data_IF_379892404064
#
_entry.id   IF_379892404064
#
_cell.length_a   1.000
_cell.length_b   1.000
_cell.length_c   1.000
_cell.angle_alpha   90.00
_cell.angle_beta   90.00
_cell.angle_gamma   90.00
#
_symmetry.space_group_name_H-M   'P 1'
#
loop_
_entity.id
_entity.type
_entity.pdbx_description
1 polymer ?
#
# COMPACT_ATOMS: atom_id res chain seq x y z
N UNK A 1 17.13 -8.16 0.23
CA UNK A 1 16.56 -9.46 -0.95
C UNK A 1 14.67 -9.21 -0.91
N UNK A 2 13.92 -8.11 -1.58
CA UNK A 2 12.52 -7.99 -1.55
C UNK A 2 12.12 -9.06 -1.43
N UNK A 3 10.94 -9.88 -1.26
CA UNK A 3 10.00 -10.83 -1.85
C UNK A 3 8.68 -10.31 -1.24
N UNK A 4 8.15 -10.80 -2.51
CA UNK A 4 6.27 -10.74 -2.55
C UNK A 4 5.72 -12.65 -1.98
N UNK A 5 4.78 -12.66 -1.45
CA UNK A 5 3.73 -13.59 -1.42
C UNK A 5 2.39 -13.04 -0.98
N UNK A 6 1.36 -13.59 -1.84
CA UNK A 6 0.25 -12.53 -2.35
C UNK A 6 -0.61 -14.04 -2.72
N UNK A 7 -1.87 -13.84 -1.93
CA UNK A 7 -2.82 -14.80 -2.21
C UNK A 7 -4.13 -14.12 -2.17
N UNK A 8 -5.09 -13.73 -2.89
CA UNK A 8 -5.75 -13.29 -3.40
C UNK A 8 -7.29 -13.98 -3.73
N UNK A 9 -8.48 -14.38 -3.24
CA UNK A 9 -9.26 -14.78 -3.39
C UNK A 9 -10.64 -13.83 -3.94
N UNK A 10 -11.22 -13.47 -5.11
CA UNK A 10 -12.51 -12.71 -5.44
C UNK A 10 -13.58 -13.39 -5.68
N UNK A 11 -14.83 -12.70 -5.41
CA UNK A 11 -15.92 -13.23 -5.46
C UNK A 11 -17.13 -12.42 -5.59
N UNK A 12 -17.62 -12.75 -7.02
CA UNK A 12 -18.67 -12.36 -7.70
C UNK A 12 -19.78 -12.96 -7.24
N UNK A 13 -20.62 -12.00 -7.16
CA UNK A 13 -22.97 -12.73 -7.28
C UNK A 13 -23.85 -12.10 -7.93
N UNK A 14 -24.61 -11.69 -8.58
CA UNK A 14 -25.46 -11.11 -9.14
C UNK A 14 -26.98 -11.89 -8.91
N UNK A 15 -27.93 -11.60 -8.47
CA UNK A 15 -29.35 -12.42 -8.46
C UNK A 15 -30.40 -11.67 -8.68
N UNK A 16 -31.61 -11.91 -9.20
CA UNK A 16 -32.49 -11.11 -9.24
C UNK A 16 -32.66 -10.45 -10.57
N UNK A 17 -31.92 -11.17 -11.71
CA UNK A 17 -31.95 -10.11 -12.96
C UNK A 17 -33.35 -9.82 -13.00
N UNK A 18 -33.92 -8.98 -13.49
CA UNK A 18 -35.30 -8.53 -14.47
C UNK A 18 -35.61 -8.78 -15.36
N UNK A 19 -35.24 -8.61 -16.53
CA UNK A 19 -35.05 -9.20 -18.02
C UNK A 19 -34.31 -10.37 -18.64
N UNK A 20 -34.01 -11.43 -18.42
CA UNK A 20 -33.19 -12.64 -19.21
C UNK A 20 -33.97 -13.13 -20.00
N UNK A 21 -33.63 -13.28 -21.22
CA UNK A 21 -34.28 -14.03 -22.41
C UNK A 21 -33.89 -15.50 -22.42
N UNK A 22 -33.44 -15.87 -21.36
CA UNK A 22 -33.59 -17.79 -20.90
C UNK A 22 -33.12 -17.86 -19.53
N UNK A 23 -33.92 -16.91 -18.66
CA UNK A 23 -34.43 -17.62 -17.42
C UNK A 23 -33.26 -18.25 -16.92
N UNK A 24 -32.26 -17.18 -16.49
CA UNK A 24 -30.74 -16.94 -15.46
C UNK A 24 -31.02 -16.75 -13.91
N UNK A 25 -31.38 -17.04 -13.02
CA UNK A 25 -31.68 -16.28 -12.15
C UNK A 25 -30.88 -15.48 -11.05
N UNK A 26 -28.96 -16.31 -11.15
CA UNK A 26 -28.18 -15.98 -9.97
C UNK A 26 -27.35 -16.26 -11.10
N UNK A 27 -25.67 -15.84 -10.96
CA UNK A 27 -24.48 -16.28 -11.06
C UNK A 27 -23.20 -16.04 -10.06
N UNK A 28 -22.07 -16.94 -9.74
CA UNK A 28 -21.49 -16.94 -9.04
C UNK A 28 -19.84 -16.88 -9.88
N UNK A 29 -19.59 -16.20 -9.73
CA UNK A 29 -17.98 -16.08 -10.45
C UNK A 29 -16.72 -15.86 -9.21
N UNK A 30 -15.66 -16.36 -9.16
CA UNK A 30 -15.07 -16.64 -8.34
C UNK A 30 -13.52 -16.57 -9.19
N UNK A 31 -12.61 -15.78 -8.39
CA UNK A 31 -11.21 -15.63 -9.00
C UNK A 31 -10.25 -15.91 -7.97
N UNK A 32 -9.19 -16.84 -8.23
CA UNK A 32 -8.04 -17.45 -7.13
C UNK A 32 -6.75 -16.90 -7.88
N UNK A 33 -6.13 -16.02 -7.18
CA UNK A 33 -4.70 -15.95 -7.54
C UNK A 33 -3.72 -16.00 -6.39
N UNK A 34 -2.40 -16.67 -6.66
CA UNK A 34 -1.43 -16.74 -5.73
C UNK A 34 0.09 -16.01 -7.02
N UNK A 35 0.31 -15.39 -6.23
CA UNK A 35 1.95 -14.01 -6.70
C UNK A 35 2.82 -14.42 -5.72
N UNK A 36 4.30 -15.11 -6.36
CA UNK A 36 5.26 -15.19 -5.47
C UNK A 36 6.20 -13.93 -6.51
N UNK A 37 6.98 -13.48 -5.85
CA UNK A 37 8.46 -12.28 -6.18
C UNK A 37 9.31 -12.15 -5.17
N UNK A 38 10.55 -12.84 -5.86
CA UNK A 38 11.82 -11.91 -5.62
C UNK A 38 12.39 -11.52 -6.13
N UNK A 39 13.56 -10.46 -5.50
CA UNK A 39 14.33 -9.55 -6.42
C UNK A 39 15.18 -8.89 -5.26
N UNK A 40 15.91 -7.85 -5.95
CA UNK A 40 16.95 -7.16 -6.01
C UNK A 40 16.80 -5.84 -5.68
N UNK A 41 17.27 -4.85 -4.87
CA UNK A 41 17.59 -3.32 -4.61
C UNK A 41 19.13 -3.03 -3.79
N UNK A 42 19.65 -1.63 -3.84
CA UNK A 42 20.70 -1.23 -2.98
C UNK A 42 19.93 -0.40 -2.53
N UNK A 43 20.32 -0.16 -1.46
CA UNK A 43 19.91 1.45 -0.45
C UNK A 43 20.97 1.52 -0.22
N UNK A 44 21.49 3.13 0.16
CA UNK A 44 22.28 3.67 0.44
C UNK A 44 21.70 5.06 1.49
N UNK A 45 22.53 5.43 2.06
CA UNK A 45 21.93 6.09 3.17
C UNK A 45 23.08 6.31 4.11
N UNK A 46 23.24 8.30 4.75
CA UNK A 46 24.38 8.61 5.54
C UNK A 46 23.73 9.26 6.23
N UNK A 47 24.58 9.60 7.31
CA UNK A 47 23.23 10.56 8.79
C UNK A 47 24.45 10.92 9.45
N UNK A 48 24.86 12.76 9.59
CA UNK A 48 25.66 12.84 10.27
C UNK A 48 25.18 13.90 11.33
N UNK A 49 26.25 13.72 12.73
CA UNK A 49 25.61 13.89 13.38
C UNK A 49 26.38 15.93 14.08
N UNK A 50 25.40 16.70 14.30
CA UNK A 50 25.53 17.87 14.69
C UNK A 50 25.26 18.24 15.79
N UNK A 51 26.75 18.35 16.51
CA UNK A 51 26.36 18.72 18.14
C UNK A 51 26.30 16.67 18.33
N UNK A 52 25.65 17.28 20.17
CA UNK A 52 25.13 16.15 20.73
C UNK A 52 24.02 15.51 20.38
N UNK A 53 22.97 16.18 20.19
CA UNK A 53 21.58 16.22 20.26
C UNK A 53 20.70 16.28 18.64
N UNK A 54 21.25 16.51 17.86
CA UNK A 54 21.27 16.43 16.71
C UNK A 54 21.52 15.52 15.36
N UNK A 55 20.26 14.83 14.52
CA UNK A 55 20.73 14.04 13.33
C UNK A 55 19.99 14.79 12.44
N UNK A 56 21.10 14.84 11.18
CA UNK A 56 20.65 14.76 9.44
C UNK A 56 20.96 13.89 8.70
N UNK A 57 19.98 12.95 8.29
CA UNK A 57 20.23 11.98 7.21
C UNK A 57 19.79 12.29 6.10
N UNK A 58 20.26 12.02 5.25
CA UNK A 58 19.84 11.67 3.74
C UNK A 58 20.08 9.82 3.03
N UNK A 59 18.70 9.62 2.87
CA UNK A 59 19.24 7.95 1.75
C UNK A 59 18.16 7.72 0.70
N UNK A 60 19.28 7.36 -0.28
CA UNK A 60 18.39 6.84 -1.62
C UNK A 60 18.18 5.06 -1.86
N UNK A 61 16.94 4.85 -2.25
CA UNK A 61 16.96 3.42 -2.82
C UNK A 61 16.93 3.54 -4.08
N UNK A 62 17.18 2.69 -4.69
CA UNK A 62 17.28 2.32 -5.87
C UNK A 62 15.97 1.47 -6.26
N UNK A 63 15.71 1.44 -7.59
CA UNK A 63 14.28 0.55 -8.26
C UNK A 63 14.79 -0.63 -7.51
N UNK A 64 13.61 -1.42 -7.38
CA UNK A 64 13.79 -3.14 -6.81
C UNK A 64 13.36 -3.25 -8.07
N UNK A 65 14.62 -4.44 -8.78
CA UNK A 65 13.97 -5.42 -9.84
C UNK A 65 13.82 -6.96 -9.36
N UNK A 66 12.17 -7.08 -9.50
CA UNK A 66 11.40 -8.45 -8.92
C UNK A 66 11.13 -9.36 -10.05
N UNK A 67 11.30 -10.58 -10.03
CA UNK A 67 10.63 -11.46 -10.51
C UNK A 67 9.36 -11.68 -10.10
N UNK A 68 8.34 -12.00 -10.79
CA UNK A 68 7.65 -12.50 -10.28
C UNK A 68 6.32 -13.44 -10.94
N UNK A 69 6.08 -14.48 -10.53
CA UNK A 69 5.43 -15.88 -11.06
C UNK A 69 4.29 -15.74 -10.72
N UNK A 70 3.05 -16.04 -10.97
CA UNK A 70 1.52 -16.18 -11.01
C UNK A 70 0.73 -17.17 -11.06
N UNK A 71 0.15 -17.84 -10.09
CA UNK A 71 -0.78 -18.86 -10.42
C UNK A 71 -2.31 -18.59 -10.45
N UNK A 72 -3.14 -18.28 -11.48
CA UNK A 72 -4.58 -18.04 -11.50
C UNK A 72 -5.30 -19.08 -12.00
N UNK A 73 -6.90 -18.91 -11.11
CA UNK A 73 -8.19 -20.07 -11.88
C UNK A 73 -9.73 -18.90 -11.34
N UNK A 74 -10.22 -19.13 -12.43
CA UNK A 74 -11.54 -18.94 -12.45
C UNK A 74 -12.54 -19.71 -12.45
N UNK A 75 -13.56 -19.64 -11.47
CA UNK A 75 -15.00 -20.49 -12.03
C UNK A 75 -16.12 -19.78 -11.94
N UNK A 76 -16.75 -20.38 -12.68
CA UNK A 76 -18.37 -19.37 -12.88
C UNK A 76 -19.51 -20.87 -12.21
N UNK A 77 -20.56 -20.49 -11.54
CA UNK A 77 -21.62 -21.14 -11.20
C UNK A 77 -22.52 -20.56 -11.72
N UNK A 78 -24.05 -21.19 -12.16
CA UNK A 78 -25.04 -20.44 -12.73
C UNK A 78 -26.03 -21.10 -12.34
N UNK A 79 -27.38 -20.50 -11.81
CA UNK A 79 -28.24 -21.64 -11.13
C UNK A 79 -29.61 -20.23 -12.17
N UNK A 80 -30.53 -21.29 -12.64
CA UNK A 80 -31.39 -21.12 -13.58
C UNK A 80 -33.29 -21.67 -13.37
N UNK A 81 -33.97 -20.95 -13.83
CA UNK A 81 -35.45 -21.11 -12.91
C UNK A 81 -35.74 -21.95 -13.44
N UNK A 82 -35.91 -22.85 -14.55
CA UNK A 82 -36.09 -24.42 -14.72
C UNK A 82 -35.12 -25.15 -13.28
N UNK A 83 -34.69 -24.99 -12.68
CA UNK A 83 -33.72 -25.39 -11.73
C UNK A 83 -32.44 -26.24 -12.34
N UNK A 84 -31.80 -25.74 -13.53
CA UNK A 84 -30.29 -26.32 -13.45
C UNK A 84 -29.28 -25.40 -13.04
N UNK A 85 -27.97 -26.22 -12.77
CA UNK A 85 -27.62 -25.12 -12.23
C UNK A 85 -26.06 -26.20 -12.93
N UNK A 86 -25.17 -24.95 -13.94
CA UNK A 86 -23.80 -25.34 -14.32
C UNK A 86 -22.41 -24.79 -13.77
N UNK A 87 -21.54 -25.67 -13.10
CA UNK A 87 -20.65 -24.70 -12.55
C UNK A 87 -19.07 -25.35 -13.73
N UNK A 88 -18.67 -24.22 -14.05
CA UNK A 88 -17.59 -24.19 -15.17
C UNK A 88 -16.20 -24.01 -14.42
N UNK A 89 -15.17 -24.49 -14.51
CA UNK A 89 -13.98 -23.87 -13.84
C UNK A 89 -12.62 -23.73 -15.30
N UNK A 90 -12.13 -22.72 -15.01
CA UNK A 90 -10.81 -22.60 -15.99
C UNK A 90 -9.67 -23.28 -15.92
N UNK A 91 -8.66 -23.88 -16.60
CA UNK A 91 -7.69 -24.41 -16.43
C UNK A 91 -6.65 -23.31 -15.18
N UNK A 92 -5.90 -24.00 -14.64
CA UNK A 92 -4.66 -23.41 -13.87
C UNK A 92 -3.93 -21.99 -15.00
N UNK A 93 -3.79 -20.98 -14.76
CA UNK A 93 -2.88 -20.55 -15.53
C UNK A 93 -1.90 -20.16 -14.78
N UNK A 94 -0.80 -20.09 -15.51
CA UNK A 94 0.45 -19.95 -14.90
C UNK A 94 0.77 -18.65 -15.62
N UNK A 95 1.78 -17.34 -15.55
CA UNK A 95 2.74 -16.48 -15.66
C UNK A 95 3.49 -15.51 -15.30
N UNK A 96 4.84 -15.03 -15.47
CA UNK A 96 5.55 -14.52 -15.47
C UNK A 96 6.44 -13.63 -15.89
N UNK A 97 6.67 -12.95 -15.14
CA UNK A 97 6.88 -11.63 -15.63
C UNK A 97 7.69 -10.45 -14.39
N UNK A 98 8.46 -9.69 -14.74
CA UNK A 98 9.70 -8.81 -14.30
C UNK A 98 8.52 -7.49 -13.49
N UNK A 99 8.64 -6.82 -12.59
CA UNK A 99 8.37 -5.83 -12.32
C UNK A 99 9.47 -5.06 -11.61
N UNK A 100 10.07 -3.33 -11.84
CA UNK A 100 10.86 -2.73 -11.57
C UNK A 100 10.15 -1.60 -10.93
N UNK A 101 10.10 -1.48 -9.33
CA UNK A 101 9.32 -0.46 -8.17
C UNK A 101 10.06 1.06 -8.13
N UNK A 102 9.54 2.20 -8.30
CA UNK A 102 9.82 3.31 -8.28
C UNK A 102 11.28 3.07 -7.59
N UNK A 103 11.89 4.42 -7.54
CA UNK A 103 13.06 4.77 -6.83
C UNK A 103 12.95 5.57 -5.43
N UNK A 104 13.29 5.77 -4.35
CA UNK A 104 13.01 6.77 -3.48
C UNK A 104 14.49 7.64 -2.90
N UNK A 105 13.93 8.87 -2.64
CA UNK A 105 14.91 9.91 -1.98
C UNK A 105 14.43 10.38 -1.00
N UNK A 106 15.29 10.54 0.18
CA UNK A 106 14.81 11.01 1.66
C UNK A 106 15.66 11.17 2.52
N UNK A 107 15.11 12.82 3.29
CA UNK A 107 15.92 13.54 3.79
C UNK A 107 15.17 13.19 5.30
N UNK A 108 15.74 13.31 6.33
CA UNK A 108 15.54 13.03 7.49
C UNK A 108 16.29 14.34 8.73
N UNK A 109 15.54 13.99 9.11
CA UNK A 109 15.94 15.28 10.45
C UNK A 109 15.56 14.98 12.27
N UNK A 110 16.42 14.67 12.88
CA UNK A 110 15.93 14.48 14.60
C UNK A 110 16.54 15.38 15.42
N UNK A 111 15.58 15.99 16.65
CA UNK A 111 16.55 16.73 17.35
C UNK A 111 16.47 16.01 18.80
N UNK A 112 17.08 15.87 20.15
CA UNK A 112 16.59 15.73 21.09
C UNK A 112 16.82 17.32 22.01
N UNK A 113 16.08 17.36 22.68
CA UNK A 113 15.71 18.67 23.17
C UNK A 113 15.41 18.30 24.45
N UNK A 114 16.87 18.24 25.93
CA UNK A 114 16.81 18.56 26.75
C UNK A 114 16.49 16.97 27.78
N UNK A 115 17.03 16.49 26.97
CA UNK A 115 16.71 14.25 26.92
C UNK A 115 15.29 14.07 27.43
N UNK A 116 14.42 15.14 26.95
CA UNK A 116 13.46 14.54 27.73
C UNK A 116 11.84 14.58 26.01
N UNK A 117 12.46 15.47 25.36
CA UNK A 117 11.87 15.56 23.85
C UNK A 117 12.69 15.76 22.87
N UNK A 118 12.21 14.32 22.02
CA UNK A 118 12.45 14.20 20.58
C UNK A 118 11.48 15.32 19.61
N UNK A 119 12.11 15.23 18.27
CA UNK A 119 11.51 15.59 17.63
C UNK A 119 11.94 15.74 16.26
N UNK A 120 11.01 14.94 15.32
CA UNK A 120 11.56 14.23 14.43
C UNK A 120 10.97 14.57 12.75
N UNK A 121 11.44 14.90 11.63
CA UNK A 121 10.51 15.28 10.29
C UNK A 121 11.59 14.33 9.12
N UNK A 122 10.86 14.27 8.68
CA UNK A 122 11.25 13.28 7.25
C UNK A 122 10.59 14.28 6.36
N UNK A 123 11.32 14.20 5.12
CA UNK A 123 10.76 14.26 3.63
C UNK A 123 11.22 13.28 2.26
N UNK A 124 10.16 12.61 1.92
CA UNK A 124 10.44 11.55 0.89
C UNK A 124 10.07 11.78 -0.59
N UNK A 125 10.50 12.03 -1.53
CA UNK A 125 10.64 11.96 -2.85
C UNK A 125 10.58 10.36 -3.34
N UNK A 126 9.18 9.81 -4.51
CA UNK A 126 9.14 8.87 -4.63
C UNK A 126 8.76 9.16 -6.07
N UNK A 127 8.85 8.45 -7.11
CA UNK A 127 8.66 8.66 -8.74
C UNK A 127 7.96 7.65 -8.93
N UNK A 128 6.72 7.52 -9.32
CA UNK A 128 5.49 6.49 -9.54
C UNK A 128 6.25 6.31 -10.69
N UNK A 129 6.25 6.86 -11.97
CA UNK A 129 6.27 6.95 -13.48
C UNK A 129 7.72 6.06 -13.88
N UNK A 130 8.24 6.06 -12.79
CA UNK A 130 9.36 5.00 -13.33
C UNK A 130 8.85 3.23 -13.26
N UNK A 131 7.83 3.27 -12.62
CA UNK A 131 7.64 1.95 -12.75
C UNK A 131 7.48 1.31 -14.17
N UNK A 132 8.01 0.03 -14.20
CA UNK A 132 7.33 -1.02 -15.00
C UNK A 132 7.34 -2.29 -15.18
N UNK A 133 6.84 -2.84 -16.29
CA UNK A 133 6.36 -4.61 -16.16
C UNK A 133 7.28 -5.14 -17.30
N UNK A 134 7.95 -5.90 -17.43
CA UNK A 134 8.65 -7.10 -18.55
C UNK A 134 7.99 -8.43 -18.70
N UNK A 135 8.22 -9.08 -19.83
CA UNK A 135 7.70 -10.14 -19.45
C UNK A 135 8.32 -10.45 -21.34
N UNK A 136 8.84 -11.86 -21.11
CA UNK A 136 9.34 -12.38 -22.00
C UNK A 136 8.43 -12.80 -23.41
N UNK A 137 7.24 -12.97 -23.32
CA UNK A 137 5.97 -13.59 -23.34
C UNK A 137 4.63 -12.35 -23.67
N UNK A 138 4.99 -11.23 -22.76
CA UNK A 138 3.87 -10.06 -23.62
C UNK A 138 4.98 -8.91 -22.87
N UNK A 139 4.26 -7.96 -24.21
CA UNK A 139 5.00 -6.71 -24.25
C UNK A 139 5.38 -5.27 -23.04
N UNK A 140 3.85 -5.68 -22.62
CA UNK A 140 3.69 -4.65 -21.47
C UNK A 140 3.39 -3.26 -21.68
N UNK A 141 3.52 -3.04 -23.33
CA UNK A 141 3.89 -1.17 -23.38
C UNK A 141 2.85 -0.78 -23.53
N UNK A 142 1.82 -1.08 -23.68
CA UNK A 142 0.34 -0.15 -23.08
C UNK A 142 0.04 0.14 -21.80
N UNK A 143 0.17 -0.98 -20.81
CA UNK A 143 0.14 -0.76 -19.32
C UNK A 143 1.53 0.50 -19.12
N UNK A 144 2.85 0.35 -20.01
CA UNK A 144 3.82 1.01 -19.10
C UNK A 144 3.60 2.65 -19.68
N UNK A 145 3.08 2.17 -20.69
CA UNK A 145 2.74 3.78 -21.29
C UNK A 145 1.74 4.58 -20.63
N UNK A 146 0.10 3.46 -20.12
CA UNK A 146 -0.27 3.70 -19.11
C UNK A 146 0.24 4.36 -17.87
N UNK A 147 1.16 4.09 -17.16
CA UNK A 147 2.11 3.96 -15.92
C UNK A 147 2.32 5.39 -15.70
N UNK A 148 3.30 5.62 -16.85
CA UNK A 148 3.72 6.79 -17.22
C UNK A 148 3.25 8.05 -17.48
N UNK A 149 1.62 7.83 -18.16
CA UNK A 149 0.69 8.80 -18.26
C UNK A 149 -0.15 9.31 -16.99
N UNK A 150 -0.17 8.20 -16.16
CA UNK A 150 -1.09 8.12 -14.99
C UNK A 150 -0.27 8.56 -13.66
N UNK A 151 0.62 8.09 -13.60
CA UNK A 151 1.63 8.49 -12.42
C UNK A 151 2.53 9.50 -12.60
N UNK A 152 3.27 10.22 -11.29
CA UNK A 152 4.31 11.23 -11.48
C UNK A 152 4.63 10.98 -9.97
N UNK A 153 5.71 11.85 -9.89
CA UNK A 153 6.53 11.91 -8.38
C UNK A 153 5.56 12.67 -7.38
N UNK A 154 5.75 11.27 -6.48
CA UNK A 154 5.26 11.81 -5.15
C UNK A 154 5.72 12.52 -3.73
N UNK A 155 5.29 13.47 -3.23
CA UNK A 155 6.03 13.87 -1.90
C UNK A 155 5.47 13.31 -0.64
N UNK A 156 5.95 12.80 0.23
CA UNK A 156 5.78 11.87 1.36
C UNK A 156 6.55 13.19 2.47
N UNK A 157 5.75 13.83 3.30
CA UNK A 157 6.12 14.27 4.60
C UNK A 157 5.45 13.87 6.37
N UNK A 158 6.46 13.83 6.87
CA UNK A 158 6.03 12.95 8.27
C UNK A 158 7.20 13.57 9.13
N UNK A 159 5.94 14.16 10.15
CA UNK A 159 6.91 15.08 11.12
C UNK A 159 6.12 14.36 12.77
N UNK A 160 7.13 14.15 13.87
CA UNK A 160 6.57 13.27 14.91
C UNK A 160 7.53 14.07 15.93
N UNK A 161 7.15 13.65 17.13
CA UNK A 161 7.99 14.37 18.52
C UNK A 161 7.73 12.98 19.66
N UNK A 162 8.39 12.77 20.25
CA UNK A 162 8.43 12.14 21.40
C UNK A 162 8.71 12.88 22.83
N UNK A 163 7.49 12.78 23.90
CA UNK A 163 8.07 13.21 25.05
C UNK A 163 8.31 11.84 26.39
N UNK A 164 9.17 12.08 26.45
CA UNK A 164 9.77 11.13 28.43
C UNK A 164 9.29 11.52 29.40
N UNK A 165 8.37 10.75 29.59
CA UNK A 165 7.69 11.74 31.23
C UNK A 165 7.82 9.97 32.13
N UNK A 166 8.44 9.77 32.18
CA UNK A 166 9.51 7.92 32.76
C UNK A 166 8.22 8.02 34.03
N UNK A 167 7.64 6.31 33.82
CA UNK A 167 7.67 5.28 33.35
C UNK A 167 7.63 5.50 31.80
N UNK A 168 6.45 6.63 31.09
CA UNK A 168 5.48 6.46 30.42
C UNK A 168 6.71 7.56 29.44
N UNK A 169 6.15 6.93 27.83
CA UNK A 169 6.57 7.92 26.56
C UNK A 169 5.38 8.16 25.77
N UNK A 170 5.41 9.10 25.81
CA UNK A 170 4.20 9.76 24.47
C UNK A 170 4.29 10.05 23.37
N UNK A 171 3.53 9.93 21.96
CA UNK A 171 4.31 10.07 21.24
C UNK A 171 3.22 10.45 20.29
N UNK A 172 3.75 11.83 19.40
CA UNK A 172 2.40 12.16 18.72
C UNK A 172 3.32 12.48 16.92
N UNK A 173 2.15 12.24 16.14
CA UNK A 173 2.99 12.45 14.79
C UNK A 173 1.72 12.72 13.78
N UNK A 174 2.43 13.42 12.72
CA UNK A 174 1.84 13.51 11.40
C UNK A 174 1.96 13.26 10.02
N UNK A 175 1.59 12.62 9.48
CA UNK A 175 2.16 12.31 8.06
C UNK A 175 1.37 12.62 6.79
N UNK A 176 1.72 13.64 5.92
CA UNK A 176 1.00 13.55 4.28
C UNK A 176 1.70 12.77 3.15
N UNK A 177 1.09 11.76 2.66
CA UNK A 177 1.53 11.26 1.84
C UNK A 177 0.51 11.78 0.34
N UNK A 178 1.94 12.43 -0.30
CA UNK A 178 1.22 12.85 -2.03
C UNK A 178 0.72 12.03 -3.16
N UNK A 179 -0.49 12.79 -3.32
CA UNK A 179 -0.88 11.10 -4.78
C UNK A 179 -0.08 11.44 -5.58
N UNK A 180 0.39 10.07 -6.11
CA UNK A 180 1.13 9.37 -7.27
C UNK A 180 0.47 9.71 -9.15
N UNK A 181 -0.68 10.34 -8.59
CA UNK A 181 -1.34 10.40 -10.22
C UNK A 181 -1.22 11.80 -10.23
N UNK A 182 -1.32 11.74 -11.84
CA UNK A 182 -0.76 13.26 -12.54
C UNK A 182 -2.11 14.39 -12.07
N UNK A 183 -3.35 13.84 -12.42
CA UNK A 183 -4.36 14.36 -12.70
C UNK A 183 -5.56 14.29 -11.26
N UNK A 184 -4.75 13.77 -10.31
CA UNK A 184 -5.93 13.65 -8.88
C UNK A 184 -4.73 14.01 -7.78
N UNK A 185 -4.28 15.48 -8.30
CA UNK A 185 -3.57 15.74 -6.96
C UNK A 185 -3.96 15.33 -5.72
N UNK A 186 -5.54 15.40 -5.51
CA UNK A 186 -6.18 15.37 -4.07
C UNK A 186 -6.55 14.28 -3.79
N UNK A 187 -5.67 13.02 -4.04
CA UNK A 187 -5.91 11.88 -3.53
C UNK A 187 -4.54 12.15 -2.61
N UNK A 188 -4.10 12.86 -1.85
CA UNK A 188 -3.36 12.76 -0.67
C UNK A 188 -4.12 11.75 0.18
N UNK A 189 -2.76 11.43 1.22
CA UNK A 189 -3.01 10.85 2.66
C UNK A 189 -3.03 11.50 3.80
N UNK A 190 -3.50 11.96 4.66
CA UNK A 190 -3.17 12.33 5.51
C UNK A 190 -3.41 11.00 6.93
N UNK A 191 -2.08 11.28 7.37
CA UNK A 191 -2.35 9.77 9.01
C UNK A 191 -1.81 11.26 9.82
N UNK A 192 -2.75 11.18 11.01
CA UNK A 192 -2.85 11.59 12.56
C UNK A 192 -2.40 10.18 13.02
N UNK A 193 -1.70 10.36 14.52
CA UNK A 193 -0.45 9.35 15.08
C UNK A 193 -0.71 9.87 17.01
N UNK A 194 -1.15 9.10 17.73
CA UNK A 194 -0.92 9.17 18.57
C UNK A 194 -0.19 7.42 19.48
N UNK A 195 0.68 7.67 20.31
CA UNK A 195 0.89 6.73 21.16
C UNK A 195 1.68 6.76 22.34
N UNK A 196 1.81 5.42 23.08
CA UNK A 196 1.83 5.72 24.86
C UNK A 196 2.82 4.15 25.07
N UNK A 197 3.76 4.47 25.26
CA UNK A 197 5.15 3.71 25.80
C UNK A 197 5.39 3.39 26.67
N UNK A 198 4.78 2.24 28.10
CA UNK A 198 5.36 2.40 29.14
C UNK A 198 6.97 1.27 29.39
N UNK A 199 7.91 1.58 29.94
CA UNK A 199 9.10 1.30 30.13
C UNK A 199 9.58 0.41 31.23
N UNK A 200 9.08 -0.54 31.94
CA UNK A 200 9.72 -0.90 33.29
C UNK A 200 11.13 -1.77 33.14
N UNK A 201 11.92 -1.49 32.32
CA UNK A 201 13.36 -1.65 32.38
C UNK A 201 13.69 -3.54 32.08
N UNK A 202 12.79 -4.32 32.65
CA UNK A 202 12.77 -5.79 31.94
C UNK A 202 11.71 -5.85 30.83
N UNK A 203 10.75 -5.33 31.00
CA UNK A 203 9.64 -5.33 30.35
C UNK A 203 9.18 -3.71 29.61
N UNK A 204 8.82 -3.83 28.15
CA UNK A 204 7.99 -2.65 27.33
C UNK A 204 6.70 -3.35 27.14
N UNK A 205 5.71 -1.98 27.18
CA UNK A 205 4.24 -2.49 26.38
C UNK A 205 4.17 -0.85 25.69
N UNK A 206 3.96 -0.80 24.39
CA UNK A 206 3.77 0.21 23.57
C UNK A 206 2.02 -0.30 23.11
N UNK A 207 1.20 0.93 22.93
CA UNK A 207 -0.01 0.67 21.94
C UNK A 207 -0.09 2.51 21.39
N UNK A 208 -0.09 2.29 19.80
CA UNK A 208 -0.45 3.21 19.17
C UNK A 208 -1.84 3.17 18.35
N UNK A 209 -2.02 4.34 17.81
CA UNK A 209 -3.07 4.64 17.19
C UNK A 209 -3.15 5.60 15.71
N UNK A 210 -3.21 5.02 14.55
CA UNK A 210 -3.27 6.20 13.83
C UNK A 210 -5.00 6.04 13.02
N UNK A 211 -5.38 7.81 12.97
CA UNK A 211 -6.41 7.44 12.15
C UNK A 211 -5.39 8.03 10.96
N UNK A 212 -6.02 7.34 9.33
CA UNK A 212 -5.88 7.48 8.01
C UNK A 212 -7.12 7.81 7.38
N UNK A 213 -6.39 9.26 6.51
CA UNK A 213 -8.00 9.92 5.82
C UNK A 213 -7.35 9.97 4.96
N UNK A 214 -8.36 9.40 3.99
CA UNK A 214 -7.95 9.30 2.33
C UNK A 214 -9.00 9.97 1.40
N UNK A 215 -9.07 11.15 0.72
CA UNK A 215 -10.15 11.71 -0.36
C UNK A 215 -9.82 11.02 -1.98
N UNK A 216 -10.68 10.58 -2.48
CA UNK A 216 -10.35 10.17 -3.64
C UNK A 216 -11.97 9.88 -4.21
N UNK A 217 -11.86 9.65 -5.59
CA UNK A 217 -13.09 9.19 -6.83
C UNK A 217 -13.37 7.79 -7.07
N UNK A 218 -14.20 7.45 -7.03
CA UNK A 218 -14.70 6.23 -6.91
C UNK A 218 -15.60 6.06 -8.41
N UNK A 219 -15.20 5.02 -9.52
CA UNK A 219 -15.93 4.39 -10.60
C UNK A 219 -16.36 2.95 -10.27
N UNK A 220 -18.07 2.54 -10.29
CA UNK A 220 -17.41 0.89 -10.30
C UNK A 220 -17.34 0.48 -11.10
N UNK A 221 -17.43 0.39 -12.34
CA UNK A 221 -17.04 -0.52 -13.30
C UNK A 221 -16.18 0.46 -14.50
N UNK A 222 -16.41 1.38 -15.12
CA UNK A 222 -15.97 2.36 -15.78
C UNK A 222 -15.64 3.61 -15.73
N UNK A 223 -14.07 3.83 -15.17
CA UNK A 223 -13.72 5.53 -14.81
C UNK A 223 -14.35 6.27 -16.23
N UNK A 224 -13.92 5.96 -17.66
CA UNK A 224 -14.47 6.77 -18.28
C UNK A 224 -15.48 7.05 -18.78
N UNK A 225 -16.59 5.76 -18.60
CA UNK A 225 -17.95 6.25 -18.72
C UNK A 225 -19.18 6.51 -18.17
N UNK A 226 -18.29 6.17 -16.42
CA UNK A 226 -19.58 6.64 -15.56
C UNK A 226 -19.35 7.48 -14.47
N UNK A 227 -20.60 8.14 -14.03
CA UNK A 227 -20.12 8.65 -13.24
C UNK A 227 -19.88 8.73 -12.04
N UNK A 228 -18.76 9.80 -11.55
CA UNK A 228 -17.90 9.18 -10.40
C UNK A 228 -18.79 9.79 -8.86
N UNK A 229 -18.70 9.00 -7.93
CA UNK A 229 -18.95 9.25 -6.87
C UNK A 229 -17.31 9.75 -5.95
N UNK A 230 -17.87 10.89 -5.20
CA UNK A 230 -16.34 11.57 -4.44
C UNK A 230 -16.69 10.02 -3.64
N UNK A 231 -15.55 9.67 -2.58
CA UNK A 231 -15.00 9.14 -1.65
C UNK A 231 -14.27 9.48 -0.37
N UNK A 232 -15.01 9.84 1.00
CA UNK A 232 -14.02 10.10 1.56
C UNK A 232 -13.38 8.84 2.38
N UNK A 233 -12.84 8.31 2.71
CA UNK A 233 -12.09 6.68 3.49
C UNK A 233 -11.65 7.38 4.91
N UNK A 234 -11.82 6.89 5.90
CA UNK A 234 -11.44 6.86 7.22
C UNK A 234 -10.89 5.82 7.73
N UNK A 235 -9.99 4.94 7.96
CA UNK A 235 -9.09 3.80 8.31
C UNK A 235 -8.59 3.98 9.49
N UNK A 236 -8.97 3.24 10.72
CA UNK A 236 -8.02 3.47 12.15
C UNK A 236 -7.84 2.22 12.86
N UNK A 237 -6.61 2.52 12.44
CA UNK A 237 -5.40 1.36 13.22
C UNK A 237 -4.83 1.40 14.19
N UNK A 238 -5.31 0.11 15.39
CA UNK A 238 -4.39 -0.10 16.67
C UNK A 238 -3.89 -0.88 16.20
N UNK A 239 -2.69 -0.49 17.26
CA UNK A 239 -1.49 -1.63 16.95
C UNK A 239 -0.66 -1.80 18.42
N UNK A 240 -0.62 -2.35 18.69
CA UNK A 240 0.06 -3.11 20.33
C UNK A 240 1.31 -4.03 19.98
N UNK A 241 2.39 -3.79 21.48
CA UNK A 241 3.57 -4.51 21.12
C UNK A 241 3.74 -4.90 22.66
N UNK A 242 4.56 -6.01 22.91
CA UNK A 242 4.92 -6.35 23.93
C UNK A 242 6.04 -7.04 23.81
N UNK A 243 7.38 -6.48 24.78
CA UNK A 243 8.77 -6.82 24.60
C UNK A 243 9.21 -7.20 26.00
N UNK A 244 9.90 -8.23 25.90
CA UNK A 244 10.93 -8.68 27.03
C UNK A 244 12.39 -8.37 26.99
N UNK A 245 13.07 -7.80 27.66
CA UNK A 245 14.38 -7.44 27.50
C UNK A 245 15.07 -8.76 28.86
N UNK A 246 15.85 -9.66 28.49
CA UNK A 246 16.77 -10.45 29.59
C UNK A 246 18.14 -9.83 29.70
#
# INVERSE_FOLDING_TARGET
IPTIDYSEKKTYSESNFSDTTFGLNSFFYKEDLIAYGSGINLKLGSIMRVGSNTKIGAAFHTPSYISMEEEYSTSVSTNWDNGDEFLESSPYGYFSYEITTPWKLIGSFSTILQNKFMINAEIEQTDYSFTRMYSDYYSFSEENNQINDTYTEATNIRVGGEVNLNPFKLRAGYALYGSPYKDNPEYETENYSAGVGIDFGGTFFDMSYTLSKTSGDYAMYNPNTEPHASVNSEKHYLLFTLGFRY
#
